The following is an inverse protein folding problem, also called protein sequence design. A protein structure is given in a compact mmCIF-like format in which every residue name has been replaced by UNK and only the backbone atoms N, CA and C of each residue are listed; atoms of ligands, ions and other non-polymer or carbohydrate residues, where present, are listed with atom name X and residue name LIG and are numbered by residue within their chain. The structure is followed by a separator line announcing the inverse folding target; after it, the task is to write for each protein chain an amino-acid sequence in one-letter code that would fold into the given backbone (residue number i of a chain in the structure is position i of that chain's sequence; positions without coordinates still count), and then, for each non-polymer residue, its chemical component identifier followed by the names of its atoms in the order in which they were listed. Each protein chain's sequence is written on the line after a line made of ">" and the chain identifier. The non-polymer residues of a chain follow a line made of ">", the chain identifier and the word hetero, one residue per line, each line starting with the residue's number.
data_IF_317503017847
#
_entry.id   IF_317503017847
#
_cell.length_a   1.000
_cell.length_b   1.000
_cell.length_c   1.000
_cell.angle_alpha   90.00
_cell.angle_beta   90.00
_cell.angle_gamma   90.00
#
_symmetry.space_group_name_H-M   'P 1'
#
loop_
_entity.id
_entity.type
_entity.pdbx_description
1 polymer ?
#
# COMPACT_ATOMS: atom_id res chain seq x y z
N UNK A 1 4.88 -11.98 33.53
CA UNK A 1 5.78 -11.15 32.81
C UNK A 1 5.04 -12.21 31.13
N UNK A 2 4.35 -11.30 30.36
CA UNK A 2 4.10 -10.17 29.58
C UNK A 2 3.08 -9.44 29.70
N UNK A 3 2.12 -8.04 30.34
CA UNK A 3 1.67 -7.39 29.91
C UNK A 3 1.67 -6.80 28.63
N UNK A 4 0.34 -7.77 27.83
CA UNK A 4 0.24 -6.90 26.34
C UNK A 4 -0.59 -5.78 26.85
N UNK A 5 -0.20 -4.58 26.94
CA UNK A 5 -0.77 -3.52 27.02
C UNK A 5 -1.39 -3.48 25.77
N UNK A 6 -3.03 -3.89 26.32
CA UNK A 6 -3.68 -3.58 25.14
C UNK A 6 -3.94 -1.78 24.16
N UNK A 7 -2.47 -1.96 23.40
CA UNK A 7 -2.96 -0.63 22.79
C UNK A 7 -4.34 0.70 22.75
N UNK A 8 -4.98 1.08 22.51
CA UNK A 8 -6.25 1.48 22.98
C UNK A 8 -6.37 1.94 21.18
N UNK A 9 -7.36 1.56 21.03
CA UNK A 9 -7.74 2.04 19.45
C UNK A 9 -7.74 3.07 18.95
N UNK A 10 -8.26 3.89 19.97
CA UNK A 10 -7.74 5.77 20.43
C UNK A 10 -6.43 5.96 20.03
N UNK A 11 -5.32 5.35 20.28
CA UNK A 11 -3.92 5.83 20.25
C UNK A 11 -3.35 5.38 18.55
N UNK A 12 -4.34 4.66 17.93
CA UNK A 12 -3.97 4.07 16.53
C UNK A 12 -5.06 5.46 15.71
N UNK A 13 -5.48 5.69 15.93
CA UNK A 13 -6.46 7.45 15.39
C UNK A 13 -5.57 8.37 15.96
N UNK A 14 -5.03 8.52 16.58
CA UNK A 14 -3.97 9.93 17.14
C UNK A 14 -2.99 9.73 15.83
N UNK A 15 -2.35 8.62 15.92
CA UNK A 15 -1.24 8.23 14.84
C UNK A 15 -1.35 8.81 13.58
N UNK A 16 -2.94 7.80 13.39
CA UNK A 16 -3.33 8.75 11.49
C UNK A 16 -3.66 10.05 12.15
N UNK A 17 -4.15 10.87 12.86
CA UNK A 17 -4.40 12.49 13.22
C UNK A 17 -3.05 12.92 12.63
N UNK A 18 -1.53 12.62 13.49
CA UNK A 18 -0.26 13.11 13.54
C UNK A 18 0.28 12.66 12.23
N UNK A 19 -0.02 11.73 11.22
CA UNK A 19 0.49 11.24 9.77
C UNK A 19 -0.71 12.65 8.57
N UNK A 20 -1.75 12.90 9.01
CA UNK A 20 -2.58 13.61 8.33
C UNK A 20 -2.15 15.15 8.50
N UNK A 21 -1.75 15.32 9.27
CA UNK A 21 -1.30 17.03 9.79
C UNK A 21 -0.45 17.04 9.24
N UNK A 22 -0.34 18.00 8.30
CA UNK A 22 0.71 18.69 7.21
C UNK A 22 1.79 19.88 8.01
N UNK A 23 1.41 20.45 9.08
CA UNK A 23 2.30 21.06 9.89
C UNK A 23 2.98 20.43 10.82
N UNK A 24 2.52 19.13 11.46
CA UNK A 24 3.85 18.01 12.24
C UNK A 24 4.97 17.77 11.60
N UNK A 25 6.05 17.89 12.57
CA UNK A 25 7.38 17.92 11.79
C UNK A 25 7.83 15.62 11.40
N UNK A 26 8.21 15.70 10.40
CA UNK A 26 8.34 14.61 9.63
C UNK A 26 9.32 13.62 10.48
N UNK A 27 10.02 13.90 11.74
CA UNK A 27 10.45 13.36 12.59
C UNK A 27 9.03 12.55 13.14
N UNK A 28 8.05 13.24 13.81
CA UNK A 28 7.38 13.48 14.46
C UNK A 28 5.92 12.02 13.54
N UNK A 29 5.89 12.18 12.35
CA UNK A 29 5.27 11.55 11.56
C UNK A 29 5.77 9.95 11.20
N UNK A 30 7.49 10.09 11.34
CA UNK A 30 7.95 8.46 11.52
C UNK A 30 8.35 7.82 12.62
N UNK A 31 7.64 8.58 13.65
CA UNK A 31 7.63 7.81 15.15
C UNK A 31 6.31 6.97 14.82
N UNK A 32 5.23 8.17 14.44
CA UNK A 32 3.76 7.41 14.41
C UNK A 32 3.35 6.64 13.33
N UNK A 33 4.26 6.48 12.44
CA UNK A 33 4.13 5.17 11.25
C UNK A 33 4.79 4.02 11.91
N UNK A 34 5.63 4.32 12.22
CA UNK A 34 6.57 3.04 12.92
C UNK A 34 5.67 2.48 14.01
N UNK A 35 5.34 3.10 15.04
CA UNK A 35 4.40 2.89 16.05
C UNK A 35 3.19 2.04 15.53
N UNK A 36 2.33 2.85 14.63
CA UNK A 36 1.08 2.38 13.53
C UNK A 36 2.04 1.04 13.29
N UNK A 37 2.78 0.64 12.40
CA UNK A 37 3.35 -0.34 11.66
C UNK A 37 3.78 -1.89 13.10
N UNK A 38 4.00 -1.39 13.91
CA UNK A 38 4.34 -2.88 14.86
C UNK A 38 3.37 -2.71 15.41
N UNK A 39 2.25 -2.38 15.44
CA UNK A 39 0.78 -2.40 16.17
C UNK A 39 -0.39 -3.04 15.19
N UNK A 40 -0.06 -3.34 13.66
CA UNK A 40 -0.98 -3.02 12.52
C UNK A 40 -1.38 -4.14 12.69
N UNK A 41 -1.13 -5.58 13.09
CA UNK A 41 -1.42 -6.62 13.04
C UNK A 41 -2.67 -6.83 14.56
N UNK A 42 -2.29 -6.00 15.29
CA UNK A 42 -3.48 -5.91 16.78
C UNK A 42 -4.63 -5.26 15.96
N UNK A 43 -4.67 -4.11 15.02
CA UNK A 43 -6.02 -3.55 14.44
C UNK A 43 -6.42 -4.36 13.68
N UNK A 44 -6.02 -4.79 12.67
CA UNK A 44 -6.06 -6.27 11.84
C UNK A 44 -7.68 -6.81 12.58
N UNK A 45 -7.14 -7.61 13.67
CA UNK A 45 -7.87 -8.38 14.39
C UNK A 45 -9.35 -7.83 15.10
N UNK A 46 -8.87 -6.36 15.23
CA UNK A 46 -9.95 -5.24 15.88
C UNK A 46 -11.51 -5.67 14.93
N UNK A 47 -12.85 -5.52 15.66
CA UNK A 47 -13.86 -5.03 14.92
C UNK A 47 -13.94 -3.93 14.64
N UNK A 48 -13.02 -2.74 14.86
CA UNK A 48 -12.64 -1.58 14.46
C UNK A 48 -11.96 -1.55 12.96
N UNK A 49 -11.35 -2.50 12.67
CA UNK A 49 -10.76 -2.25 11.54
C UNK A 49 -11.49 -2.11 10.26
N UNK A 50 -12.49 -2.09 9.88
CA UNK A 50 -12.85 -1.60 8.47
C UNK A 50 -13.26 -0.24 8.43
N UNK A 51 -13.63 0.75 9.51
CA UNK A 51 -13.46 2.13 9.27
C UNK A 51 -12.27 2.70 9.68
N UNK A 52 -11.52 2.30 10.15
CA UNK A 52 -9.98 2.03 10.46
C UNK A 52 -9.32 2.32 9.19
N UNK A 53 -9.35 1.07 8.13
CA UNK A 53 -9.04 0.95 7.00
C UNK A 53 -9.16 2.11 5.86
N UNK A 54 -10.48 2.29 5.67
CA UNK A 54 -10.95 3.56 4.98
C UNK A 54 -10.46 5.03 5.17
N UNK A 55 -10.50 4.96 6.53
CA UNK A 55 -9.67 6.69 6.87
C UNK A 55 -8.06 6.16 6.76
N UNK A 56 -7.41 4.98 7.25
CA UNK A 56 -6.32 5.16 6.69
C UNK A 56 -5.45 4.89 5.51
N UNK A 57 -6.14 4.30 4.69
CA UNK A 57 -6.39 4.15 2.90
C UNK A 57 -6.08 5.56 2.46
N UNK A 58 -7.26 6.45 3.34
CA UNK A 58 -7.58 7.61 2.65
C UNK A 58 -5.80 8.50 2.47
N UNK A 59 -5.16 8.66 4.33
CA UNK A 59 -4.26 9.13 4.64
C UNK A 59 -3.36 8.57 3.84
N UNK A 60 -2.62 7.37 3.99
CA UNK A 60 -1.78 7.04 3.35
C UNK A 60 -1.65 7.01 1.70
N UNK A 61 -3.07 7.23 0.83
CA UNK A 61 -2.95 7.53 -0.42
C UNK A 61 -2.32 9.23 -0.60
N UNK A 62 -3.13 9.95 0.25
CA UNK A 62 -2.43 10.90 0.55
C UNK A 62 -0.98 11.16 0.67
N UNK A 63 -0.12 10.82 1.47
CA UNK A 63 1.31 10.86 1.37
C UNK A 63 1.95 10.08 0.42
N UNK A 64 1.65 8.85 -0.31
CA UNK A 64 1.72 8.23 -1.19
C UNK A 64 2.03 9.82 -2.42
N UNK A 65 0.42 10.34 -2.96
CA UNK A 65 0.64 10.88 -3.62
C UNK A 65 1.42 12.63 -3.68
N UNK A 66 1.21 12.95 -2.59
CA UNK A 66 2.02 13.92 -1.89
C UNK A 66 3.51 13.96 -2.18
N UNK A 67 4.29 13.24 -2.54
CA UNK A 67 6.09 12.96 -2.59
C UNK A 67 5.70 13.11 -3.67
N UNK A 68 6.79 14.16 -3.98
CA UNK A 68 7.75 14.73 -5.47
C UNK A 68 8.85 13.15 -5.03
N UNK A 69 9.29 12.69 -6.83
CA UNK A 69 10.75 12.11 -6.32
C UNK A 69 11.79 12.60 -5.90
N UNK A 70 12.20 12.14 -4.69
CA UNK A 70 13.77 12.54 -4.71
C UNK A 70 14.51 11.59 -4.81
N UNK A 71 15.47 11.84 -5.18
CA UNK A 71 16.58 11.29 -5.36
C UNK A 71 17.91 11.26 -4.09
N UNK A 72 17.21 11.73 -3.11
CA UNK A 72 18.56 11.71 -2.22
C UNK A 72 17.81 10.97 -0.90
N UNK A 73 18.15 9.55 -1.04
CA UNK A 73 18.62 8.30 0.12
C UNK A 73 18.14 8.47 1.58
N UNK A 74 18.02 9.95 2.22
CA UNK A 74 18.45 10.13 3.51
C UNK A 74 17.43 11.42 3.86
N UNK A 75 15.75 10.65 3.06
CA UNK A 75 15.14 11.59 3.73
C UNK A 75 14.16 10.64 4.52
N UNK A 76 13.44 11.38 5.51
CA UNK A 76 12.26 11.03 6.73
C UNK A 76 11.54 10.63 5.96
N UNK A 77 11.15 11.31 5.11
CA UNK A 77 9.76 11.49 4.17
C UNK A 77 9.52 9.88 3.52
N UNK A 78 11.19 9.32 2.47
CA UNK A 78 11.35 7.69 2.20
C UNK A 78 10.37 7.21 3.13
N UNK A 79 11.23 7.01 3.94
CA UNK A 79 11.04 5.58 5.17
C UNK A 79 9.94 5.63 5.51
N UNK A 80 8.69 6.97 5.80
CA UNK A 80 7.55 6.63 5.64
C UNK A 80 6.40 6.55 4.34
N UNK A 81 6.90 6.40 3.45
CA UNK A 81 6.70 6.13 2.30
C UNK A 81 6.68 4.54 2.41
N UNK A 82 7.76 4.29 2.36
CA UNK A 82 8.12 2.44 2.46
C UNK A 82 7.56 2.01 3.89
N UNK A 83 7.16 2.43 5.31
CA UNK A 83 6.46 1.62 6.19
C UNK A 83 5.07 1.51 5.26
N UNK A 84 4.43 2.75 4.60
CA UNK A 84 3.16 3.01 4.32
C UNK A 84 3.06 1.89 3.52
N UNK A 85 3.33 1.47 2.24
CA UNK A 85 3.81 0.39 1.46
C UNK A 85 3.54 -1.34 2.29
N UNK A 86 4.66 -1.25 3.22
CA UNK A 86 4.75 -2.39 3.47
C UNK A 86 3.64 -2.67 4.57
N UNK A 87 2.97 -1.53 5.02
CA UNK A 87 1.61 -1.44 5.77
C UNK A 87 0.17 -1.98 4.79
N UNK A 88 0.08 -1.55 3.28
CA UNK A 88 -0.63 -1.87 2.52
C UNK A 88 -0.38 -3.52 2.13
N UNK A 89 0.62 -3.68 1.84
CA UNK A 89 0.96 -4.80 1.52
C UNK A 89 0.64 -6.35 2.34
N UNK A 90 0.68 -5.74 4.04
CA UNK A 90 -0.05 -6.60 4.89
C UNK A 90 -1.27 -6.26 5.02
N UNK A 91 -1.74 -5.53 4.46
CA UNK A 91 -3.50 -5.92 4.21
C UNK A 91 -4.43 -7.21 4.47
N UNK A 92 -4.92 -7.87 5.39
CA UNK A 92 -5.93 -8.99 4.82
C UNK A 92 -6.80 -8.47 3.74
N UNK A 93 -6.83 -9.38 2.58
CA UNK A 93 -8.02 -9.43 1.81
C UNK A 93 -9.34 -9.72 1.84
N UNK A 94 -9.99 -9.02 2.14
CA UNK A 94 -11.36 -8.78 2.63
C UNK A 94 -12.62 -7.82 1.93
N UNK A 95 -13.67 -8.30 1.79
CA UNK A 95 -15.00 -7.27 1.22
C UNK A 95 -14.48 -6.03 1.25
N UNK A 96 -14.05 -5.09 2.62
CA UNK A 96 -13.68 -3.87 2.68
C UNK A 96 -12.72 -3.87 2.10
N UNK A 97 -11.56 -4.11 1.51
CA UNK A 97 -10.38 -3.89 0.83
C UNK A 97 -10.88 -3.75 -0.71
N UNK A 98 -11.79 -4.75 -1.14
CA UNK A 98 -12.30 -4.99 -2.64
C UNK A 98 -12.76 -3.49 -3.20
N UNK A 99 -13.36 -3.12 -2.04
CA UNK A 99 -13.82 -1.62 -2.65
C UNK A 99 -12.70 -0.20 -3.00
N UNK A 100 -11.48 -0.85 -2.29
CA UNK A 100 -10.35 0.30 -2.15
C UNK A 100 -9.44 -0.53 -3.50
N UNK A 101 -9.77 -1.62 -3.86
CA UNK A 101 -8.09 -2.50 -4.50
C UNK A 101 -8.04 -1.29 -6.03
N UNK A 102 -8.97 -0.89 -7.03
CA UNK A 102 -8.62 0.39 -7.71
C UNK A 102 -8.20 0.75 -7.51
N UNK A 103 -8.40 1.63 -6.68
CA UNK A 103 -7.60 2.89 -6.17
C UNK A 103 -6.26 2.56 -5.76
N UNK A 104 -5.93 1.74 -4.69
CA UNK A 104 -4.46 1.22 -4.54
C UNK A 104 -3.62 0.56 -5.43
N UNK A 105 -4.08 0.09 -6.71
CA UNK A 105 -3.84 -0.21 -7.34
C UNK A 105 -3.33 0.57 -9.01
N UNK A 106 -4.07 1.60 -8.79
CA UNK A 106 -3.93 2.86 -9.89
C UNK A 106 -2.95 3.97 -8.52
N UNK A 107 -2.74 3.66 -7.58
CA UNK A 107 -1.50 4.48 -7.18
C UNK A 107 -0.48 3.88 -6.63
N UNK A 108 -0.19 2.17 -6.66
CA UNK A 108 1.07 1.41 -7.12
C UNK A 108 1.36 1.44 -8.29
N UNK A 109 0.70 1.73 -9.34
CA UNK A 109 0.81 2.20 -11.04
C UNK A 109 1.72 3.28 -11.12
N UNK A 110 1.19 4.64 -10.13
CA UNK A 110 1.91 5.86 -10.20
C UNK A 110 3.31 5.47 -10.10
N UNK A 111 3.55 5.13 -8.94
CA UNK A 111 4.65 4.73 -8.03
C UNK A 111 5.79 3.68 -8.44
N UNK A 112 5.30 3.08 -9.68
CA UNK A 112 6.35 2.02 -10.19
C UNK A 112 7.04 3.26 -11.60
N UNK A 113 6.29 4.73 -11.88
CA UNK A 113 6.58 5.52 -12.67
C UNK A 113 7.61 6.69 -12.30
N UNK A 114 7.14 6.54 -11.04
CA UNK A 114 7.77 8.38 -10.19
C UNK A 114 9.02 8.25 -9.07
N UNK A 115 8.73 6.89 -8.79
CA UNK A 115 9.72 6.33 -7.56
C UNK A 115 10.68 5.47 -7.67
N UNK A 116 11.65 5.61 -6.07
CA UNK A 116 12.77 4.59 -6.24
C UNK A 116 12.57 3.28 -6.32
N UNK A 117 13.55 2.60 -7.04
CA UNK A 117 13.91 0.82 -6.93
C UNK A 117 12.86 0.54 -5.82
N UNK A 118 13.65 0.65 -4.55
CA UNK A 118 12.61 -0.03 -3.61
C UNK A 118 11.33 -0.33 -3.63
N UNK A 119 11.04 1.43 -3.57
CA UNK A 119 9.32 1.39 -3.32
C UNK A 119 8.43 1.17 -4.97
N UNK A 120 9.04 1.00 -5.77
CA UNK A 120 8.35 0.05 -6.92
C UNK A 120 8.44 -1.07 -6.48
N UNK A 121 9.90 -1.78 -5.80
CA UNK A 121 9.83 -3.26 -5.77
C UNK A 121 8.44 -3.81 -5.06
N UNK A 122 8.42 -2.72 -3.95
CA UNK A 122 7.24 -3.14 -2.79
C UNK A 122 5.48 -3.20 -3.78
N UNK A 123 5.46 -1.74 -4.45
CA UNK A 123 4.22 -1.61 -5.37
C UNK A 123 3.98 -2.66 -6.41
N UNK A 124 4.92 -3.35 -6.81
CA UNK A 124 4.92 -4.80 -7.30
C UNK A 124 4.49 -5.72 -7.22
N UNK A 125 4.70 -5.64 -5.68
CA UNK A 125 4.47 -6.85 -5.01
C UNK A 125 2.73 -6.79 -4.59
N UNK A 126 2.37 -5.93 -4.15
CA UNK A 126 1.15 -5.40 -4.00
C UNK A 126 0.32 -5.66 -5.03
N UNK A 127 0.34 -5.09 -5.99
CA UNK A 127 0.00 -5.48 -7.47
C UNK A 127 -0.47 -6.96 -7.88
N UNK A 128 0.73 -7.71 -7.45
CA UNK A 128 0.74 -9.13 -7.87
C UNK A 128 -0.18 -9.60 -6.56
N UNK A 129 0.03 -9.56 -5.45
CA UNK A 129 -1.03 -10.25 -4.52
C UNK A 129 -2.33 -9.69 -4.69
N UNK A 130 -2.45 -8.46 -4.55
CA UNK A 130 -3.87 -8.11 -5.07
C UNK A 130 -4.50 -9.16 -6.48
N UNK A 131 -3.91 -8.99 -7.13
CA UNK A 131 -4.00 -9.68 -8.91
C UNK A 131 -4.25 -10.94 -8.21
N UNK A 132 -3.46 -11.94 -7.44
CA UNK A 132 -3.57 -13.47 -7.68
C UNK A 132 -5.21 -13.57 -6.74
N UNK A 133 -5.23 -12.97 -5.89
CA UNK A 133 -6.29 -12.89 -5.31
C UNK A 133 -7.81 -12.49 -5.75
N UNK A 134 -7.61 -11.61 -6.09
CA UNK A 134 -8.76 -10.69 -7.16
C UNK A 134 -9.20 -11.31 -8.55
N UNK A 135 -8.28 -12.43 -9.21
CA UNK A 135 -8.12 -13.16 -9.95
C UNK A 135 -9.94 -13.67 -10.27
N UNK A 136 -10.40 -13.15 -11.10
CA UNK A 136 -11.88 -13.29 -11.32
C UNK A 136 -11.66 -14.91 -11.68
N UNK A 137 -12.26 -16.00 -11.03
CA UNK A 137 -12.10 -17.75 -11.38
C UNK A 137 -12.89 -17.37 -12.66
N UNK A 138 -12.07 -17.86 -13.67
CA UNK A 138 -12.06 -17.58 -15.16
C UNK A 138 -13.74 -17.80 -15.54
N UNK A 139 -14.58 -17.34 -15.23
CA UNK A 139 -16.20 -17.20 -15.34
C UNK A 139 -16.28 -16.60 -16.48
N UNK A 140 -16.47 -16.81 -17.69
CA UNK A 140 -16.74 -16.17 -19.40
C UNK A 140 -17.75 -15.05 -19.34
N UNK A 141 -18.54 -14.94 -17.86
CA UNK A 141 -20.03 -14.52 -18.04
C UNK A 141 -20.01 -13.52 -17.27
N UNK A 142 -18.70 -12.90 -16.73
CA UNK A 142 -18.69 -11.64 -15.61
C UNK A 142 -17.20 -10.81 -16.08
N UNK A 143 -17.61 -10.09 -17.27
CA UNK A 143 -17.21 -9.34 -17.87
C UNK A 143 -17.28 -7.95 -17.49
N UNK A 144 -16.81 -7.75 -16.42
CA UNK A 144 -16.57 -6.28 -16.01
C UNK A 144 -15.18 -5.70 -16.87
N UNK A 145 -15.36 -6.03 -18.39
CA UNK A 145 -14.60 -5.27 -19.17
C UNK A 145 -14.79 -3.66 -18.95
N UNK A 146 -13.89 -2.95 -18.77
CA UNK A 146 -13.04 -2.17 -19.43
C UNK A 146 -11.45 -1.92 -19.18
N UNK A 147 -11.25 -2.32 -17.45
CA UNK A 147 -9.91 -1.54 -17.14
C UNK A 147 -8.95 -2.38 -17.07
N UNK A 148 -8.93 -3.93 -17.13
CA UNK A 148 -7.77 -4.92 -17.10
C UNK A 148 -7.05 -5.04 -18.28
N UNK A 149 -7.93 -4.37 -19.46
CA UNK A 149 -6.83 -4.37 -20.61
C UNK A 149 -5.98 -3.32 -20.18
N UNK A 150 -6.30 -2.04 -20.03
CA UNK A 150 -4.95 -0.86 -19.74
C UNK A 150 -4.23 -1.64 -18.78
N UNK A 151 -4.74 -1.75 -17.92
CA UNK A 151 -3.71 -2.40 -16.42
C UNK A 151 -2.78 -3.71 -17.46
N UNK A 152 -3.49 -4.56 -17.61
CA UNK A 152 -2.15 -5.33 -18.60
C UNK A 152 -0.99 -4.66 -19.25
N UNK A 153 -1.42 -4.01 -20.23
CA UNK A 153 -0.68 -2.79 -21.30
C UNK A 153 0.13 -2.17 -20.16
N UNK A 154 0.03 -1.87 -19.73
CA UNK A 154 0.67 -0.50 -18.56
C UNK A 154 1.50 -1.51 -17.88
N UNK A 155 1.11 -2.50 -17.11
CA UNK A 155 1.99 -3.16 -16.55
C UNK A 155 2.83 -3.67 -17.66
N UNK A 156 2.61 -4.35 -18.52
CA UNK A 156 3.27 -4.54 -19.41
C UNK A 156 4.15 -4.25 -20.00
N UNK A 157 3.90 -2.40 -20.43
CA UNK A 157 4.79 -1.40 -20.50
C UNK A 157 5.75 -1.10 -19.77
N UNK A 158 5.31 -0.99 -18.05
CA UNK A 158 6.22 -0.91 -17.25
C UNK A 158 7.72 -1.99 -17.14
N UNK A 159 6.80 -3.52 -17.04
CA UNK A 159 7.85 -4.22 -17.05
C UNK A 159 8.56 -4.63 -18.28
N UNK A 160 8.38 -3.90 -19.62
CA UNK A 160 9.31 -3.93 -20.76
C UNK A 160 10.99 -2.78 -20.40
N UNK A 161 10.53 -1.36 -19.84
CA UNK A 161 10.96 -0.49 -19.25
C UNK A 161 12.23 -0.83 -18.09
N UNK A 162 12.12 -2.36 -17.62
CA UNK A 162 12.96 -2.60 -16.45
C UNK A 162 13.22 -3.65 -17.10
N UNK A 163 14.15 -4.22 -17.85
CA UNK A 163 14.66 -5.96 -18.20
C UNK A 163 15.05 -6.56 -17.40
N UNK A 164 15.88 -6.12 -16.16
CA UNK A 164 16.04 -6.70 -15.50
C UNK A 164 15.18 -7.02 -14.29
N UNK A 165 13.89 -6.69 -14.15
CA UNK A 165 12.76 -7.18 -13.52
C UNK A 165 11.52 -7.96 -14.08
N UNK A 166 11.94 -8.60 -15.18
CA UNK A 166 10.91 -9.34 -16.05
C UNK A 166 10.78 -10.00 -15.58
N UNK A 167 12.28 -10.92 -15.41
CA UNK A 167 12.16 -12.55 -14.66
C UNK A 167 11.15 -12.76 -13.42
N UNK A 168 11.78 -11.83 -12.39
CA UNK A 168 11.28 -11.80 -11.08
C UNK A 168 9.29 -12.20 -11.28
N UNK A 169 8.76 -11.24 -12.17
CA UNK A 169 7.19 -11.30 -12.42
C UNK A 169 6.96 -12.05 -12.83
N UNK A 170 7.31 -12.85 -13.84
CA UNK A 170 6.59 -13.86 -14.85
C UNK A 170 7.06 -15.01 -14.14
N UNK A 171 8.09 -15.09 -13.52
CA UNK A 171 8.44 -16.52 -12.13
C UNK A 171 7.61 -16.62 -11.54
N UNK A 172 6.62 -15.46 -10.73
CA UNK A 172 5.66 -15.83 -9.90
C UNK A 172 4.20 -15.57 -10.82
N UNK A 173 4.16 -15.63 -11.87
CA UNK A 173 2.75 -15.72 -12.69
C UNK A 173 2.62 -17.16 -13.14
N UNK A 174 3.71 -18.09 -13.27
CA UNK A 174 3.57 -19.77 -13.69
C UNK A 174 3.43 -20.57 -12.73
#
# INVERSE_FOLDING_TARGET
>A
MSSTDTIPVNTFRNYLNILNDSSAKEEIKLKATQELSEHFEMIMQSPAYPSFLENALKIFMRILQEGEPQFIQENTMQHIRKLILEMIHRLPITESLRQHVKAIITMMLKILRTDNEENVLVSLRIIIELHKHFRPSFNPEQQQGIELKSFGSDTHRCLWTFPSRRFQVFSDFH
#
